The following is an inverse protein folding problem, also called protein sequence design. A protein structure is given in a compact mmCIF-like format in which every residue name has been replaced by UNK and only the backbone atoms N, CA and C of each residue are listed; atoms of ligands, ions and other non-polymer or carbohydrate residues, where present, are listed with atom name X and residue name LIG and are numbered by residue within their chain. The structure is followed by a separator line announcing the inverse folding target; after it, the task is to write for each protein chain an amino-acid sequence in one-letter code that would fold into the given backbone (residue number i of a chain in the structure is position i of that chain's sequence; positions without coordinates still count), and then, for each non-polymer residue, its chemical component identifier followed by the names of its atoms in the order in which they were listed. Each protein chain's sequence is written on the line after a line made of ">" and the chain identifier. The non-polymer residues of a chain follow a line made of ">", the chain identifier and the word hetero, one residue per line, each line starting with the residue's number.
data_IF_034782946327
#
_entry.id   IF_034782946327
#
_cell.length_a   1.000
_cell.length_b   1.000
_cell.length_c   1.000
_cell.angle_alpha   90.00
_cell.angle_beta   90.00
_cell.angle_gamma   90.00
#
_symmetry.space_group_name_H-M   'P 1'
#
loop_
_entity.id
_entity.type
_entity.pdbx_description
1 polymer ?
#
# COMPACT_ATOMS: atom_id res chain seq x y z
N UNK A 1 -14.06 3.37 -6.90
CA UNK A 1 -12.80 3.03 -6.33
C UNK A 1 -11.78 2.13 -7.30
N UNK A 2 -10.71 2.36 -6.95
CA UNK A 2 -10.00 1.63 -8.20
C UNK A 2 -8.58 0.88 -7.01
N UNK A 3 -9.41 -0.50 -7.76
CA UNK A 3 -8.70 -1.59 -6.82
C UNK A 3 -8.27 -2.62 -7.73
N UNK A 4 -7.16 -3.83 -7.61
CA UNK A 4 -6.58 -4.89 -8.08
C UNK A 4 -6.40 -5.83 -7.39
N UNK A 5 -6.14 -7.25 -7.62
CA UNK A 5 -6.03 -8.58 -7.09
C UNK A 5 -4.52 -9.03 -7.40
N UNK A 6 -3.74 -9.52 -6.49
CA UNK A 6 -2.54 -9.98 -6.59
C UNK A 6 -2.35 -11.52 -6.07
N UNK A 7 -2.43 -12.37 -6.91
CA UNK A 7 -1.72 -13.70 -6.12
C UNK A 7 0.05 -13.05 -5.17
N UNK A 8 0.33 -13.12 -4.38
CA UNK A 8 1.54 -13.29 -3.55
C UNK A 8 2.20 -14.34 -3.90
N UNK A 9 3.57 -14.50 -4.11
CA UNK A 9 4.71 -15.70 -4.31
C UNK A 9 4.58 -16.50 -3.06
N UNK A 10 3.69 -16.14 -1.57
CA UNK A 10 3.56 -16.86 -0.74
C UNK A 10 2.16 -17.02 -1.16
N UNK A 11 1.70 -18.74 -1.45
CA UNK A 11 0.67 -18.94 -1.61
C UNK A 11 -0.72 -18.56 -0.14
N UNK A 12 -0.55 -18.20 0.91
CA UNK A 12 -1.07 -18.01 1.77
C UNK A 12 -1.45 -16.31 1.68
N UNK A 13 -1.20 -15.73 0.82
CA UNK A 13 -0.89 -14.38 0.77
C UNK A 13 -2.20 -14.06 -0.60
N UNK A 14 -2.78 -13.44 -0.24
CA UNK A 14 -3.56 -12.81 -1.07
C UNK A 14 -3.31 -10.82 -1.47
N UNK A 15 -2.99 -10.20 -2.36
CA UNK A 15 -2.72 -8.36 -2.41
C UNK A 15 -3.78 -7.94 -2.48
N UNK A 16 -4.36 -6.94 -2.00
CA UNK A 16 -5.87 -5.95 -2.67
C UNK A 16 -4.80 -4.62 -2.79
N UNK A 17 -4.81 -4.27 -4.14
CA UNK A 17 -4.03 -2.41 -3.81
C UNK A 17 -4.85 -1.58 -4.43
N UNK A 18 -4.66 -0.76 -4.03
CA UNK A 18 -5.63 0.33 -3.75
C UNK A 18 -5.07 1.98 -4.49
N UNK A 19 -6.11 3.18 -5.03
CA UNK A 19 -5.74 4.08 -5.18
C UNK A 19 -5.87 4.66 -3.79
N UNK A 20 -6.85 4.59 -2.16
CA UNK A 20 -7.07 5.14 -1.04
C UNK A 20 -6.08 4.65 -0.12
N UNK A 21 -5.88 5.71 0.29
CA UNK A 21 -4.96 5.33 1.75
C UNK A 21 -6.02 4.62 2.76
N UNK A 22 -5.21 3.63 3.23
CA UNK A 22 -6.06 3.10 4.40
C UNK A 22 -5.86 2.91 5.81
N UNK A 23 -4.37 3.34 5.85
CA UNK A 23 -4.31 3.32 7.62
C UNK A 23 -2.86 4.49 6.93
N UNK A 24 -2.50 5.44 8.12
CA UNK A 24 -1.66 6.27 8.34
C UNK A 24 0.00 5.31 9.29
N UNK A 25 -0.91 4.11 9.89
CA UNK A 25 0.45 3.32 10.44
C UNK A 25 0.91 2.46 9.29
N UNK A 26 2.06 1.88 9.96
CA UNK A 26 3.73 1.16 9.70
C UNK A 26 2.61 -0.19 8.88
N UNK A 27 1.63 -0.74 9.64
CA UNK A 27 0.50 -1.89 9.39
C UNK A 27 -0.44 -1.76 10.91
N UNK A 28 -1.73 -1.69 9.83
CA UNK A 28 -2.63 -1.81 10.85
C UNK A 28 -3.29 -3.04 10.62
N UNK A 29 -3.30 -3.93 11.95
CA UNK A 29 -3.95 -5.65 11.71
C UNK A 29 -5.44 -5.43 11.92
N UNK A 30 -6.25 -6.44 11.51
CA UNK A 30 -7.78 -6.74 11.36
C UNK A 30 -7.67 -7.97 11.47
N UNK A 31 -8.31 -8.55 12.51
CA UNK A 31 -8.23 -7.96 14.17
C UNK A 31 -7.27 -7.78 14.66
N UNK A 32 -6.86 -7.44 15.86
CA UNK A 32 -7.86 -6.61 16.94
C UNK A 32 -8.85 -5.17 16.21
N UNK A 33 -8.10 -4.47 15.04
CA UNK A 33 -9.22 -3.54 14.96
C UNK A 33 -10.17 -3.97 13.71
N UNK A 34 -10.91 -3.12 13.60
CA UNK A 34 -11.99 -3.14 12.04
C UNK A 34 -11.41 -2.66 10.96
N UNK A 35 -11.77 -3.22 9.51
CA UNK A 35 -10.94 -2.77 8.54
C UNK A 35 -12.02 -1.81 8.31
N UNK A 36 -11.86 -1.12 7.70
CA UNK A 36 -12.27 0.21 6.81
C UNK A 36 -13.79 -0.06 6.16
N UNK A 37 -14.83 0.55 5.88
CA UNK A 37 -16.37 0.03 5.41
C UNK A 37 -15.44 -0.02 3.87
N UNK A 38 -16.59 -1.24 3.46
CA UNK A 38 -16.41 -1.70 2.39
C UNK A 38 -15.11 -3.06 2.41
N UNK A 39 -14.50 -3.06 3.08
CA UNK A 39 -13.01 -4.16 3.75
C UNK A 39 -13.64 -5.38 4.64
N UNK A 40 -14.56 -4.72 5.46
CA UNK A 40 -14.54 -5.64 6.65
C UNK A 40 -15.47 -7.29 6.40
N UNK A 41 -16.65 -7.07 5.01
CA UNK A 41 -16.72 -8.24 4.35
C UNK A 41 -15.55 -9.73 4.29
N UNK A 42 -14.18 -8.91 4.18
CA UNK A 42 -13.23 -9.76 4.02
C UNK A 42 -13.14 -11.04 4.85
N UNK A 43 -13.30 -10.20 6.03
CA UNK A 43 -12.91 -11.18 7.40
C UNK A 43 -14.18 -12.20 7.22
N UNK A 44 -15.56 -11.92 6.06
CA UNK A 44 -16.62 -13.00 6.20
C UNK A 44 -15.80 -13.88 5.33
N UNK A 45 -15.07 -14.05 4.87
CA UNK A 45 -14.61 -15.01 3.78
C UNK A 45 -14.17 -16.33 3.93
N UNK A 46 -14.39 -17.07 3.42
CA UNK A 46 -13.68 -18.55 4.30
C UNK A 46 -12.43 -18.61 3.62
N UNK A 47 -11.67 -19.06 4.82
CA UNK A 47 -10.59 -19.20 4.55
C UNK A 47 -9.61 -17.80 4.96
N UNK A 48 -10.14 -16.94 4.88
CA UNK A 48 -9.56 -15.37 5.28
C UNK A 48 -9.34 -15.10 7.17
N UNK A 49 -8.19 -15.44 7.66
CA UNK A 49 -7.63 -15.12 8.82
C UNK A 49 -7.82 -13.83 9.39
N UNK A 50 -6.90 -12.90 8.62
CA UNK A 50 -6.55 -11.45 9.23
C UNK A 50 -6.39 -10.56 7.91
N UNK A 51 -6.84 -9.54 8.31
CA UNK A 51 -6.23 -8.49 7.31
C UNK A 51 -5.06 -7.53 7.64
N UNK A 52 -4.03 -7.46 7.37
CA UNK A 52 -3.16 -6.18 7.45
C UNK A 52 -3.21 -4.84 6.43
N UNK A 53 -3.20 -3.93 6.63
CA UNK A 53 -3.66 -3.05 6.22
C UNK A 53 -1.94 -2.06 5.73
N UNK A 54 -2.31 -1.64 4.96
CA UNK A 54 -0.58 -0.97 4.58
C UNK A 54 -1.33 0.29 3.54
N UNK A 55 -0.61 1.51 3.51
CA UNK A 55 -1.05 2.56 3.37
C UNK A 55 -1.68 2.46 1.90
N UNK A 56 -1.27 1.73 0.99
CA UNK A 56 -2.58 1.42 -0.22
C UNK A 56 -2.52 -0.11 -0.98
N UNK A 57 -2.40 -0.76 -0.29
CA UNK A 57 -2.23 -2.10 -0.31
C UNK A 57 -2.85 -3.09 1.12
N UNK A 58 -4.11 -3.93 0.44
CA UNK A 58 -4.72 -4.87 1.80
C UNK A 58 -3.64 -6.22 1.52
N UNK A 59 -3.02 -6.76 2.74
CA UNK A 59 -2.42 -8.07 2.74
C UNK A 59 -3.60 -9.28 3.10
N UNK A 60 -4.36 -10.00 2.89
CA UNK A 60 -5.12 -11.05 3.59
C UNK A 60 -4.15 -11.95 3.70
N UNK A 61 -4.30 -12.45 4.80
CA UNK A 61 -3.51 -13.62 5.67
C UNK A 61 -5.04 -14.97 6.02
N UNK A 62 -4.09 -15.87 4.47
CA UNK A 62 -5.23 -16.96 4.69
C UNK A 62 -4.61 -18.27 6.02
N UNK A 63 -6.07 -18.25 6.53
CA UNK A 63 -5.65 -19.96 7.71
C UNK A 63 -4.98 -21.11 7.18
N UNK A 64 -4.34 -21.75 7.68
CA UNK A 64 -3.77 -22.98 7.29
C UNK A 64 -4.79 -24.05 6.64
N UNK A 65 -4.41 -24.75 5.99
CA UNK A 65 -5.04 -25.21 4.60
C UNK A 65 -5.65 -24.83 3.62
N UNK A 66 -5.75 -23.20 3.81
CA UNK A 66 -6.19 -22.81 2.77
C UNK A 66 -5.32 -22.41 1.53
N UNK A 67 -5.38 -21.99 0.37
CA UNK A 67 -4.55 -21.33 -0.55
C UNK A 67 -5.23 -20.14 -1.45
N UNK A 68 -4.50 -18.78 -2.09
CA UNK A 68 -4.98 -17.90 -2.62
C UNK A 68 -6.05 -18.59 -4.07
N UNK A 69 -5.87 -19.58 -4.59
CA UNK A 69 -6.52 -20.19 -5.09
C UNK A 69 -7.98 -20.20 -5.24
N UNK A 70 -8.00 -21.41 -3.90
CA UNK A 70 -9.42 -21.47 -3.37
C UNK A 70 -10.23 -20.70 -3.09
N UNK A 71 -9.45 -19.05 -2.03
CA UNK A 71 -10.40 -18.55 -2.03
C UNK A 71 -10.51 -16.91 -2.85
N UNK A 72 -9.68 -17.25 -3.98
CA UNK A 72 -9.58 -15.66 -4.66
C UNK A 72 -11.02 -15.34 -5.46
N UNK A 73 -11.79 -15.60 -5.58
CA UNK A 73 -13.27 -15.66 -6.09
C UNK A 73 -14.13 -15.18 -5.35
N UNK A 74 -14.09 -15.41 -3.78
CA UNK A 74 -15.00 -15.14 -2.78
C UNK A 74 -14.13 -14.23 -2.57
N UNK A 75 -12.92 -13.72 -2.19
CA UNK A 75 -11.96 -12.39 -1.84
C UNK A 75 -12.49 -11.11 -3.12
N UNK A 76 -12.66 -11.47 -4.41
CA UNK A 76 -12.71 -10.68 -5.55
C UNK A 76 -14.21 -10.33 -5.85
N UNK A 77 -15.20 -10.96 -5.01
CA UNK A 77 -16.72 -10.61 -4.98
C UNK A 77 -16.94 -10.30 -3.86
N UNK A 78 -16.13 -9.88 -2.78
CA UNK A 78 -16.26 -9.39 -1.45
C UNK A 78 -15.92 -7.92 -2.06
N UNK A 79 -14.84 -7.66 -2.55
CA UNK A 79 -14.21 -6.28 -2.96
C UNK A 79 -15.45 -5.74 -3.88
N UNK A 80 -15.40 -6.30 -5.12
CA UNK A 80 -16.61 -5.78 -6.25
C UNK A 80 -17.64 -5.23 -5.75
N UNK A 81 -18.56 -6.51 -4.37
CA UNK A 81 -19.64 -5.76 -3.72
C UNK A 81 -19.22 -4.49 -3.31
N UNK A 82 -18.09 -4.03 -2.66
CA UNK A 82 -17.91 -2.44 -2.18
C UNK A 82 -17.31 -1.46 -2.74
N UNK A 83 -16.75 -1.74 -4.35
CA UNK A 83 -15.33 -1.05 -4.54
C UNK A 83 -15.96 -1.06 -6.25
N UNK A 84 -16.69 -2.32 -6.79
CA UNK A 84 -16.97 -1.93 -8.21
C UNK A 84 -15.84 -3.02 -8.72
N UNK A 85 -16.13 -2.91 -9.73
CA UNK A 85 -15.06 -4.05 -10.63
C UNK A 85 -13.48 -3.60 -10.60
N UNK A 86 -12.66 -4.31 -10.70
CA UNK A 86 -11.56 -4.31 -10.60
C UNK A 86 -10.91 -3.42 -11.75
N UNK A 87 -9.58 -3.05 -11.54
CA UNK A 87 -9.01 -2.81 -12.38
C UNK A 87 -7.92 -3.58 -13.30
N UNK A 88 -7.07 -3.45 -14.05
CA UNK A 88 -5.99 -4.40 -14.63
C UNK A 88 -5.22 -4.03 -13.19
N UNK A 89 -4.15 -4.87 -13.15
CA UNK A 89 -2.91 -4.77 -12.51
C UNK A 89 -2.07 -4.40 -13.25
N UNK A 90 -1.28 -3.30 -13.19
CA UNK A 90 0.40 -2.79 -14.12
C UNK A 90 1.40 -3.47 -13.04
N UNK A 91 2.06 -3.33 -14.35
CA UNK A 91 3.97 -3.55 -13.15
C UNK A 91 4.05 -2.88 -12.31
N UNK A 92 5.07 -3.35 -11.33
CA UNK A 92 5.46 -2.60 -10.15
C UNK A 92 5.97 -1.05 -11.04
N UNK A 93 5.71 -0.17 -10.36
CA UNK A 93 5.88 1.59 -10.90
C UNK A 93 7.77 1.13 -9.59
N UNK A 94 8.58 1.31 -11.07
CA UNK A 94 10.02 1.37 -10.27
C UNK A 94 10.23 2.87 -9.70
N UNK A 95 10.97 2.52 -8.52
CA UNK A 95 11.42 3.91 -7.80
C UNK A 95 11.95 4.29 -8.02
N UNK A 96 12.04 6.10 -8.11
CA UNK A 96 12.63 6.99 -8.76
C UNK A 96 13.59 7.51 -7.61
N UNK A 97 14.79 8.49 -7.94
CA UNK A 97 16.01 9.61 -7.05
C UNK A 97 15.50 10.69 -7.34
N UNK A 98 15.44 11.43 -6.39
CA UNK A 98 15.49 12.92 -6.69
C UNK A 98 16.40 13.19 -5.11
N UNK A 99 17.16 14.26 -5.66
CA UNK A 99 18.42 15.12 -5.01
C UNK A 99 17.62 15.65 -3.60
N UNK A 100 18.42 15.28 -2.60
CA UNK A 100 17.80 16.32 -1.07
C UNK A 100 19.14 16.43 -0.63
N UNK A 101 18.66 17.81 0.42
CA UNK A 101 19.95 17.71 1.20
C UNK A 101 19.73 17.58 2.83
N UNK A 102 20.21 15.75 2.21
CA UNK A 102 20.08 15.36 4.11
C UNK A 102 21.19 14.51 4.10
N UNK A 103 22.03 15.08 5.27
CA UNK A 103 23.51 13.81 5.67
C UNK A 103 23.03 13.01 7.14
N UNK A 104 21.76 12.55 7.49
CA UNK A 104 21.79 11.54 8.48
C UNK A 104 21.42 9.88 7.82
N UNK A 105 21.45 9.27 8.75
CA UNK A 105 21.34 7.94 8.58
C UNK A 105 20.20 7.48 7.69
N UNK A 106 20.33 5.74 6.62
CA UNK A 106 19.17 6.04 6.37
C UNK A 106 18.16 5.19 6.53
N UNK A 107 16.74 6.22 6.24
CA UNK A 107 15.65 5.52 6.66
C UNK A 107 14.72 5.43 5.73
N UNK A 108 13.97 4.01 5.83
CA UNK A 108 12.72 3.53 5.07
C UNK A 108 11.80 3.81 5.32
N UNK A 109 11.04 4.40 5.32
CA UNK A 109 9.81 4.40 5.51
C UNK A 109 8.60 3.88 4.45
N UNK A 110 7.19 3.33 4.64
CA UNK A 110 6.13 2.92 4.24
C UNK A 110 5.00 3.36 4.26
N UNK A 111 5.18 4.60 5.68
CA UNK A 111 4.05 5.01 5.80
C UNK A 111 4.09 6.55 6.85
N UNK A 112 3.21 7.03 6.67
CA UNK A 112 3.81 8.18 7.68
C UNK A 112 4.45 8.14 8.95
N UNK A 113 3.77 6.97 9.68
CA UNK A 113 4.51 6.71 10.97
C UNK A 113 5.90 6.41 11.18
N UNK A 114 6.10 5.31 10.02
CA UNK A 114 7.42 4.80 9.96
C UNK A 114 8.75 6.12 9.52
N UNK A 115 7.75 7.73 8.83
CA UNK A 115 9.19 8.22 8.38
C UNK A 115 8.85 9.25 9.87
N UNK A 116 8.51 9.00 10.78
CA UNK A 116 9.18 9.94 12.27
C UNK A 116 9.01 11.64 12.09
N UNK A 117 9.76 11.76 12.83
CA UNK A 117 10.24 14.07 12.93
C UNK A 117 10.16 13.60 11.29
N UNK A 118 11.02 12.83 10.46
CA UNK A 118 12.19 13.59 9.68
C UNK A 118 10.87 14.50 8.55
N UNK A 119 11.67 15.59 8.42
CA UNK A 119 10.58 16.32 7.45
C UNK A 119 10.53 16.43 6.27
N UNK A 120 11.35 15.84 5.60
CA UNK A 120 11.75 15.24 4.19
C UNK A 120 10.62 13.96 3.57
N UNK A 121 10.46 12.80 4.78
CA UNK A 121 10.17 12.11 4.80
C UNK A 121 8.38 12.82 4.56
N UNK A 122 8.13 13.21 6.13
CA UNK A 122 6.90 13.55 6.25
C UNK A 122 6.00 14.06 5.24
N UNK A 123 6.70 15.42 4.23
CA UNK A 123 6.10 15.44 3.54
C UNK A 123 5.98 15.06 1.84
N UNK A 124 7.33 13.98 2.03
CA UNK A 124 6.63 13.41 0.87
C UNK A 124 5.31 12.17 0.97
N UNK A 125 5.09 11.55 2.38
CA UNK A 125 3.90 10.94 2.73
C UNK A 125 2.57 11.72 3.16
N UNK A 126 2.56 13.23 2.50
CA UNK A 126 1.45 14.43 2.28
C UNK A 126 1.33 14.13 0.66
N UNK A 127 2.10 13.36 0.09
CA UNK A 127 1.59 13.39 -1.49
C UNK A 127 0.78 12.01 -1.98
N UNK A 128 -0.61 11.73 -2.09
CA UNK A 128 -0.91 11.58 -2.87
C UNK A 128 -0.64 10.23 -3.31
N UNK A 129 -0.20 8.77 -3.36
CA UNK A 129 0.21 7.66 -3.66
C UNK A 129 1.85 7.51 -3.75
N UNK A 130 2.28 8.07 -2.64
CA UNK A 130 3.62 7.68 -2.33
C UNK A 130 3.27 6.52 -1.34
N UNK A 131 3.63 5.23 -1.89
CA UNK A 131 4.02 4.29 -1.23
C UNK A 131 5.16 3.95 0.23
N UNK A 132 6.65 3.99 -0.66
CA UNK A 132 7.37 3.54 -0.13
C UNK A 132 8.72 5.12 -0.18
N UNK A 133 9.55 5.19 0.89
CA UNK A 133 10.49 6.47 0.60
C UNK A 133 11.54 5.81 1.60
N UNK A 134 12.52 5.69 0.74
CA UNK A 134 13.98 5.73 1.08
C UNK A 134 15.35 6.41 0.99
N UNK A 135 15.02 7.69 2.66
CA UNK A 135 15.96 8.54 2.43
C UNK A 135 17.33 8.26 2.93
N UNK A 136 18.39 8.82 2.56
CA UNK A 136 19.98 8.40 2.11
C UNK A 136 20.74 9.88 1.89
N UNK A 137 21.74 10.06 2.51
CA UNK A 137 22.80 10.64 2.25
C UNK A 137 22.51 11.41 0.55
N UNK A 138 22.59 12.60 0.86
CA UNK A 138 21.80 13.47 -0.59
C UNK A 138 20.86 12.74 -1.15
N UNK A 139 20.21 12.21 -1.40
CA UNK A 139 19.18 11.41 -1.66
C UNK A 139 18.01 10.82 -1.42
N UNK A 140 16.50 11.24 -2.02
CA UNK A 140 15.66 10.09 -1.56
C UNK A 140 14.92 9.20 -3.13
N UNK A 141 14.80 7.91 -2.23
CA UNK A 141 14.37 6.64 -3.20
C UNK A 141 12.94 7.36 -3.06
N UNK A 142 11.81 7.40 -3.96
CA UNK A 142 10.40 7.46 -3.68
C UNK A 142 9.88 6.12 -5.05
N UNK A 143 8.28 5.33 -4.27
CA UNK A 143 7.85 4.59 -5.32
C UNK A 143 6.35 4.64 -4.95
N UNK A 144 5.89 5.19 -5.97
CA UNK A 144 4.03 5.16 -6.08
C UNK A 144 3.86 3.64 -5.75
N UNK A 145 2.67 3.76 -5.03
CA UNK A 145 1.85 2.62 -4.73
C UNK A 145 1.18 2.47 -5.97
N UNK A 146 1.02 0.97 -6.17
CA UNK A 146 0.89 -0.28 -7.37
C UNK A 146 -0.18 0.34 -8.38
N UNK A 147 -0.84 1.25 -7.94
CA UNK A 147 -2.08 1.70 -8.77
C UNK A 147 -1.92 3.27 -9.26
N UNK A 148 -1.03 3.75 -8.71
CA UNK A 148 -0.60 5.22 -9.61
C UNK A 148 0.42 5.09 -10.28
N UNK A 149 0.39 6.00 -10.99
CA UNK A 149 1.66 6.57 -12.18
C UNK A 149 2.67 7.35 -11.72
N UNK A 150 3.54 7.59 -12.17
CA UNK A 150 4.34 8.46 -12.43
C UNK A 150 4.32 9.53 -12.75
N UNK A 151 3.28 9.70 -13.85
CA UNK A 151 2.84 10.88 -14.31
C UNK A 151 2.04 11.59 -13.33
N UNK A 152 1.15 10.90 -12.66
CA UNK A 152 0.22 11.55 -11.78
C UNK A 152 0.93 11.94 -10.25
N UNK A 153 1.75 11.46 -10.16
CA UNK A 153 2.37 11.83 -8.70
C UNK A 153 3.46 12.53 -8.63
N UNK A 154 4.64 12.43 -9.88
CA UNK A 154 5.78 13.02 -9.84
C UNK A 154 6.05 14.38 -9.11
N UNK A 155 5.16 15.50 -9.87
CA UNK A 155 5.00 16.68 -9.78
C UNK A 155 5.20 17.30 -8.47
N UNK A 156 4.05 16.87 -8.06
CA UNK A 156 3.63 16.32 -6.41
C UNK A 156 4.89 15.73 -5.37
N UNK A 157 5.83 15.16 -5.94
CA UNK A 157 6.68 14.57 -4.86
C UNK A 157 7.83 15.53 -5.22
N UNK A 158 8.29 16.14 -6.14
CA UNK A 158 9.10 17.43 -6.72
C UNK A 158 8.36 19.08 -5.68
N UNK A 159 7.28 19.21 -5.94
CA UNK A 159 6.96 20.08 -5.24
C UNK A 159 7.26 19.90 -3.64
N UNK A 160 7.04 18.80 -2.80
CA UNK A 160 7.26 18.54 -1.18
C UNK A 160 8.78 18.22 -1.50
N UNK A 161 9.49 18.47 -2.03
CA UNK A 161 10.67 18.13 -1.28
C UNK A 161 11.25 19.62 -1.97
N UNK A 162 10.81 20.60 -2.75
CA UNK A 162 11.11 21.80 -2.40
C UNK A 162 10.62 23.01 -1.37
N UNK A 163 9.91 22.45 -0.46
CA UNK A 163 9.32 23.10 0.29
C UNK A 163 10.04 23.38 1.95
#
# INVERSE_FOLDING_TARGET
>A
MTWALERAPNPRVIRVHTTVELTRATIEKCPPASPPEGLSSLLAVDGVSSVDLHRYRVRLNLSPGWDAKAVWEGVARAIELAWGVPAPLPGEPPPRLFEVAYEGPRIVAESPEMAGPDQTLAALFWVPGVAEAILEADRVWVRPGRLFSWGDVEASVRRALHT
#
